data_IF_555770770797
#
_entry.id   IF_555770770797
#
_cell.length_a   1.000
_cell.length_b   1.000
_cell.length_c   1.000
_cell.angle_alpha   90.00
_cell.angle_beta   90.00
_cell.angle_gamma   90.00
#
_symmetry.space_group_name_H-M   'P 1'
#
loop_
_entity.id
_entity.type
_entity.pdbx_description
1 polymer ?
#
# COMPACT_ATOMS: atom_id res chain seq x y z
N UNK A 1 22.10 12.92 -6.30
CA UNK A 1 20.59 12.33 -5.47
C UNK A 1 20.45 11.63 -5.95
N UNK A 2 20.59 10.03 -5.91
CA UNK A 2 19.20 9.36 -6.50
C UNK A 2 18.43 9.18 -5.67
N UNK A 3 17.00 9.48 -6.22
CA UNK A 3 16.13 9.33 -5.71
C UNK A 3 15.13 8.56 -6.23
N UNK A 4 15.76 6.93 -5.49
CA UNK A 4 14.88 5.66 -5.82
C UNK A 4 13.48 5.94 -5.35
N UNK A 5 12.67 6.46 -5.91
CA UNK A 5 11.58 6.79 -5.62
C UNK A 5 11.11 5.09 -6.23
N UNK A 6 10.75 4.11 -5.31
CA UNK A 6 10.44 3.31 -5.60
C UNK A 6 9.35 2.57 -4.45
N UNK A 7 8.78 3.42 -4.56
CA UNK A 7 7.65 3.44 -3.62
C UNK A 7 5.83 4.09 -4.14
N UNK A 8 5.58 2.64 -4.67
CA UNK A 8 4.03 2.64 -4.51
C UNK A 8 4.24 1.10 -4.71
N UNK A 9 4.58 0.22 -4.01
CA UNK A 9 3.94 -1.47 -3.43
C UNK A 9 2.57 -1.11 -3.24
N UNK A 10 1.96 -1.53 -4.76
CA UNK A 10 0.46 -1.42 -4.87
C UNK A 10 0.16 -2.53 -5.58
N UNK A 11 0.23 -3.52 -5.04
CA UNK A 11 -0.68 -5.03 -4.80
C UNK A 11 -1.32 -5.01 -6.07
N UNK A 12 -0.74 -5.98 -7.11
CA UNK A 12 -1.13 -6.46 -8.51
C UNK A 12 -2.05 -7.98 -8.51
N UNK A 13 -3.12 -7.79 -9.28
CA UNK A 13 -3.66 -9.18 -9.85
C UNK A 13 -3.24 -9.69 -11.42
N UNK A 14 -3.14 -11.08 -11.72
CA UNK A 14 -3.14 -11.45 -13.22
C UNK A 14 -3.23 -12.88 -12.86
N UNK A 15 -4.03 -13.48 -14.11
CA UNK A 15 -4.71 -14.95 -13.27
C UNK A 15 -3.84 -15.58 -13.90
N UNK A 16 -3.46 -16.32 -12.66
CA UNK A 16 -2.66 -17.75 -13.06
C UNK A 16 -3.62 -18.64 -12.78
N UNK A 17 -2.82 -20.07 -13.36
CA UNK A 17 -3.53 -21.59 -13.54
C UNK A 17 -3.95 -22.00 -12.50
N UNK A 18 -4.77 -23.06 -12.39
CA UNK A 18 -5.23 -23.74 -11.25
C UNK A 18 -4.81 -24.78 -11.18
N UNK A 19 -3.98 -24.27 -9.74
CA UNK A 19 -3.84 -25.63 -8.72
C UNK A 19 -4.67 -25.87 -7.67
N UNK A 20 -4.83 -27.08 -7.50
CA UNK A 20 -6.15 -28.35 -6.68
C UNK A 20 -5.78 -27.26 -5.18
N UNK A 21 -6.60 -26.13 -5.01
CA UNK A 21 -6.94 -25.87 -3.65
C UNK A 21 -7.50 -26.29 -2.50
N UNK A 22 -6.78 -27.44 -1.65
CA UNK A 22 -7.03 -27.47 -0.59
C UNK A 22 -8.40 -27.13 0.25
N UNK A 23 -9.68 -27.70 0.25
CA UNK A 23 -10.59 -27.15 0.59
C UNK A 23 -10.37 -26.50 1.95
N UNK A 24 -10.62 -24.89 2.25
CA UNK A 24 -10.97 -24.47 3.30
C UNK A 24 -11.71 -24.90 4.48
N UNK A 25 -11.17 -25.16 5.98
CA UNK A 25 -12.13 -25.33 6.51
C UNK A 25 -13.66 -24.76 6.12
N UNK A 26 -14.55 -25.13 6.97
CA UNK A 26 -16.16 -24.80 6.55
C UNK A 26 -16.03 -23.19 7.49
N UNK A 27 -15.14 -22.77 8.50
CA UNK A 27 -15.26 -21.70 9.27
C UNK A 27 -14.43 -20.85 9.10
N UNK A 28 -13.54 -21.56 7.76
CA UNK A 28 -12.77 -19.97 7.21
C UNK A 28 -13.72 -18.47 6.82
N UNK A 29 -12.55 -17.41 6.97
CA UNK A 29 -13.27 -15.84 6.42
C UNK A 29 -13.32 -16.31 4.99
N UNK A 30 -14.29 -15.78 4.26
CA UNK A 30 -14.18 -15.34 2.76
C UNK A 30 -13.55 -14.43 2.19
N UNK A 31 -12.66 -14.47 1.46
CA UNK A 31 -12.15 -12.99 0.60
C UNK A 31 -12.88 -11.75 0.89
N UNK A 32 -12.48 -10.67 1.07
CA UNK A 32 -13.57 -9.11 1.02
C UNK A 32 -13.03 -8.57 0.19
N UNK A 33 -13.73 -6.98 -0.36
CA UNK A 33 -12.96 -5.86 -0.73
C UNK A 33 -13.41 -4.60 -0.09
N UNK A 34 -12.63 -4.13 0.03
CA UNK A 34 -11.95 -2.80 0.53
C UNK A 34 -13.30 -1.93 0.17
N UNK A 35 -13.75 -0.87 1.00
CA UNK A 35 -14.43 0.40 0.27
C UNK A 35 -14.06 1.02 -0.50
N UNK A 36 -14.74 1.68 -2.13
CA UNK A 36 -14.60 2.19 -3.15
C UNK A 36 -13.87 2.68 -2.94
N UNK A 37 -13.86 4.00 -1.95
CA UNK A 37 -13.46 5.04 -1.68
C UNK A 37 -13.12 5.10 -0.31
N UNK A 38 -12.10 5.27 0.35
CA UNK A 38 -11.54 5.49 1.48
C UNK A 38 -10.11 6.41 1.69
N UNK A 39 -10.03 7.10 2.74
CA UNK A 39 -9.28 7.96 3.00
C UNK A 39 -8.53 7.22 4.56
N UNK A 40 -7.41 7.45 4.82
CA UNK A 40 -6.57 7.02 6.13
C UNK A 40 -5.02 7.37 6.19
N UNK A 41 -4.84 7.45 7.66
CA UNK A 41 -3.13 7.38 7.89
C UNK A 41 -2.34 6.23 7.83
N UNK A 42 -1.33 5.94 6.99
CA UNK A 42 -0.47 4.91 6.66
C UNK A 42 1.03 5.28 7.63
N UNK A 43 1.48 4.04 7.80
CA UNK A 43 2.65 4.44 8.43
C UNK A 43 3.54 2.79 7.83
N UNK A 44 4.48 3.30 7.19
CA UNK A 44 5.18 2.34 6.46
C UNK A 44 6.81 2.32 7.39
N UNK A 45 7.75 1.28 7.82
CA UNK A 45 8.83 0.72 7.86
C UNK A 45 9.19 0.47 6.87
N UNK A 46 10.14 0.52 6.13
CA UNK A 46 11.45 0.08 5.36
C UNK A 46 12.78 -0.40 6.28
N UNK A 47 13.02 -1.74 5.28
CA UNK A 47 14.22 -2.33 5.63
C UNK A 47 14.67 -2.56 3.80
N UNK A 48 16.07 -2.65 3.53
CA UNK A 48 16.04 -3.07 2.39
C UNK A 48 17.29 -3.87 2.37
N UNK A 49 17.91 -4.07 1.38
CA UNK A 49 19.80 -4.26 0.85
C UNK A 49 19.76 -3.34 -0.38
N UNK A 50 20.78 -2.38 -0.52
CA UNK A 50 20.91 -1.14 -1.49
C UNK A 50 22.07 -1.95 -2.92
N UNK A 51 21.80 -1.98 -3.75
CA UNK A 51 22.98 -2.19 -5.02
C UNK A 51 24.05 -2.67 -4.81
N UNK A 52 25.10 -1.87 -3.87
CA UNK A 52 26.14 -1.72 -3.21
C UNK A 52 26.40 -2.54 -1.97
N UNK A 53 24.90 -3.04 -1.75
CA UNK A 53 25.24 -4.07 -0.41
C UNK A 53 24.97 -3.64 0.72
N UNK A 54 24.35 -2.40 0.83
CA UNK A 54 24.63 -1.72 2.51
C UNK A 54 23.13 -1.99 3.00
N UNK A 55 22.99 -1.80 3.66
CA UNK A 55 21.54 -1.95 4.66
C UNK A 55 21.03 -0.39 4.41
N UNK A 56 19.92 -0.09 4.15
CA UNK A 56 18.83 0.99 4.21
C UNK A 56 17.46 0.72 4.55
N UNK A 57 17.56 1.44 5.52
CA UNK A 57 15.95 2.01 6.48
C UNK A 57 14.95 2.80 6.74
N UNK A 58 14.14 2.92 6.24
CA UNK A 58 13.22 4.40 6.48
C UNK A 58 11.91 4.11 7.31
N UNK A 59 11.60 4.81 7.48
CA UNK A 59 10.11 5.58 8.35
C UNK A 59 9.36 6.39 7.70
N UNK A 60 8.46 5.68 7.44
CA UNK A 60 7.38 6.99 6.60
C UNK A 60 5.87 6.99 6.90
N UNK A 61 5.29 8.34 7.20
CA UNK A 61 4.11 8.43 6.78
C UNK A 61 3.02 9.25 6.22
N UNK A 62 2.05 9.21 5.90
CA UNK A 62 1.44 9.65 4.38
C UNK A 62 -0.41 9.77 4.81
N UNK A 63 -0.93 10.12 4.44
CA UNK A 63 -2.55 10.46 4.35
C UNK A 63 -2.56 9.30 2.87
N UNK A 64 -3.17 8.95 2.72
CA UNK A 64 -3.63 7.89 1.51
C UNK A 64 -5.03 8.05 1.44
N UNK A 65 -5.43 8.55 0.10
CA UNK A 65 -6.81 9.08 -0.34
C UNK A 65 -6.91 7.56 -1.30
N UNK A 66 -8.28 6.43 -1.65
CA UNK A 66 -8.27 5.90 -2.77
C UNK A 66 -9.94 6.08 -3.06
N UNK A 67 -10.16 6.52 -4.46
CA UNK A 67 -11.08 6.35 -5.56
C UNK A 67 -11.52 5.40 -6.54
N UNK A 68 -11.75 4.09 -5.82
CA UNK A 68 -12.07 3.19 -7.02
C UNK A 68 -12.96 3.73 -8.54
N UNK A 69 -14.22 4.62 -7.90
CA UNK A 69 -14.95 4.79 -9.22
C UNK A 69 -13.89 5.74 -10.23
N UNK A 70 -13.52 6.74 -9.65
CA UNK A 70 -12.61 8.08 -10.53
C UNK A 70 -10.89 6.97 -11.13
N UNK A 71 -10.66 5.52 -10.24
CA UNK A 71 -9.55 5.23 -10.78
C UNK A 71 -8.45 6.03 -10.15
N UNK A 72 -8.33 6.90 -9.22
CA UNK A 72 -7.36 7.74 -8.13
C UNK A 72 -6.63 7.16 -7.02
N UNK A 73 -5.74 7.41 -6.61
CA UNK A 73 -4.93 7.23 -5.80
C UNK A 73 -3.99 8.43 -5.45
N UNK A 74 -3.78 9.31 -3.85
CA UNK A 74 -2.91 10.31 -3.69
C UNK A 74 -2.56 9.61 -2.04
N UNK A 75 -1.23 9.65 -2.28
CA UNK A 75 -0.27 9.93 -0.95
C UNK A 75 0.38 10.84 -0.76
N UNK A 76 0.02 11.39 0.35
CA UNK A 76 0.71 12.76 0.69
C UNK A 76 1.41 12.49 2.19
N UNK A 77 2.46 12.89 2.21
CA UNK A 77 3.55 12.72 3.82
C UNK A 77 4.93 13.13 3.83
N UNK A 78 5.58 12.63 4.47
CA UNK A 78 7.26 12.25 4.64
C UNK A 78 7.61 11.06 4.82
N UNK A 79 8.97 10.76 4.19
CA UNK A 79 10.14 9.99 4.76
C UNK A 79 11.16 10.25 5.56
N UNK A 80 11.68 9.77 7.29
CA UNK A 80 12.75 9.43 7.43
C UNK A 80 13.55 8.68 7.25
N UNK A 81 14.83 8.89 6.82
CA UNK A 81 15.82 7.89 6.61
C UNK A 81 16.60 7.19 7.96
N UNK A 82 17.34 6.18 7.86
CA UNK A 82 17.81 5.78 9.26
C UNK A 82 19.43 5.35 8.66
N UNK A 83 20.30 5.67 9.54
CA UNK A 83 20.63 6.60 10.39
C UNK A 83 20.33 8.02 10.27
N UNK A 84 20.39 8.64 9.25
CA UNK A 84 20.86 9.72 8.55
C UNK A 84 19.78 10.78 9.30
N UNK A 85 18.84 10.39 9.55
CA UNK A 85 17.69 11.16 10.22
C UNK A 85 17.14 12.23 9.07
N UNK A 86 17.62 11.72 7.42
CA UNK A 86 17.59 12.95 6.85
C UNK A 86 16.08 13.19 6.41
N UNK A 87 14.69 13.72 6.16
CA UNK A 87 13.59 13.96 5.66
C UNK A 87 13.67 14.33 4.52
N UNK A 88 12.40 13.52 3.35
CA UNK A 88 11.76 14.12 2.72
C UNK A 88 10.37 14.25 2.50
N UNK A 89 10.02 15.04 1.78
CA UNK A 89 8.38 15.40 1.76
C UNK A 89 8.06 15.19 0.57
N UNK A 90 6.83 14.33 0.14
CA UNK A 90 6.68 13.98 -1.05
C UNK A 90 4.77 13.65 -1.02
N UNK A 91 4.39 14.36 -2.48
CA UNK A 91 3.43 13.80 -3.08
C UNK A 91 2.89 12.81 -4.15
N UNK A 92 2.49 11.25 -4.59
CA UNK A 92 2.01 10.42 -5.17
C UNK A 92 1.34 10.64 -5.37
N UNK A 93 0.53 10.89 -6.83
CA UNK A 93 -0.92 10.65 -7.21
C UNK A 93 -0.82 10.28 -8.80
N UNK A 94 -1.71 9.06 -8.44
CA UNK A 94 -2.17 7.91 -9.51
C UNK A 94 -3.05 7.91 -10.23
N UNK A 95 -3.01 8.11 -11.36
CA UNK A 95 -4.44 8.03 -12.39
C UNK A 95 -4.60 6.51 -13.21
N UNK A 96 -4.91 5.77 -12.39
CA UNK A 96 -5.10 4.15 -13.08
C UNK A 96 -5.35 4.11 -14.50
N UNK A 97 -6.58 4.95 -14.44
CA UNK A 97 -7.30 4.89 -15.45
C UNK A 97 -6.65 4.90 -16.97
N UNK A 98 -5.03 6.60 -17.06
CA UNK A 98 -4.42 7.15 -17.44
C UNK A 98 -3.37 5.92 -17.78
N UNK A 99 -3.01 5.27 -16.57
CA UNK A 99 -1.48 4.46 -16.49
C UNK A 99 -0.92 5.59 -15.92
N UNK A 100 -1.13 6.40 -15.14
CA UNK A 100 0.35 7.41 -15.26
C UNK A 100 0.10 7.85 -13.67
N UNK A 101 1.65 8.02 -12.95
CA UNK A 101 2.00 8.36 -11.77
C UNK A 101 2.38 9.54 -11.77
N UNK A 102 2.27 10.39 -11.17
CA UNK A 102 3.68 11.40 -10.60
C UNK A 102 3.24 11.89 -9.04
N UNK A 103 4.95 12.28 -9.23
CA UNK A 103 5.89 12.28 -7.77
C UNK A 103 6.06 13.29 -8.16
N UNK A 104 6.27 13.72 -6.75
CA UNK A 104 5.80 15.74 -6.77
C UNK A 104 6.70 15.57 -5.04
N UNK A 105 8.19 16.00 -5.11
CA UNK A 105 9.07 16.15 -4.29
C UNK A 105 9.04 17.77 -3.77
N UNK A 106 7.97 17.71 -2.60
CA UNK A 106 7.23 18.72 -1.79
C UNK A 106 8.47 20.00 -1.39
N UNK A 107 9.61 20.06 -1.49
CA UNK A 107 10.21 20.29 -1.05
C UNK A 107 11.13 21.63 -2.48
N UNK A 108 11.93 20.83 -3.23
CA UNK A 108 12.35 21.25 -4.45
C UNK A 108 11.46 21.52 -5.72
N UNK A 109 9.52 21.57 -5.17
CA UNK A 109 8.82 21.26 -6.34
C UNK A 109 8.86 20.95 -7.69
N UNK A 110 9.83 19.68 -7.64
CA UNK A 110 10.35 19.05 -8.74
C UNK A 110 8.80 18.16 -9.12
N UNK A 111 8.55 17.92 -9.82
CA UNK A 111 7.50 16.52 -10.88
C UNK A 111 8.31 15.54 -11.30
N UNK A 112 7.84 14.79 -11.09
CA UNK A 112 8.05 13.37 -11.56
C UNK A 112 7.30 12.48 -12.54
N UNK A 113 7.14 12.19 -13.79
CA UNK A 113 5.95 11.41 -14.72
C UNK A 113 6.34 10.05 -14.69
N UNK A 114 5.43 9.18 -14.13
CA UNK A 114 5.73 7.27 -14.58
C UNK A 114 4.85 6.69 -15.50
N UNK A 115 5.10 5.57 -15.86
CA UNK A 115 3.66 4.80 -15.66
C UNK A 115 3.47 4.06 -14.79
N UNK A 116 1.96 4.04 -14.59
CA UNK A 116 2.04 2.46 -13.45
C UNK A 116 2.28 1.80 -13.86
N UNK A 117 2.96 0.49 -12.89
CA UNK A 117 3.28 -0.62 -13.12
C UNK A 117 2.46 -1.61 -12.54
N UNK A 118 1.96 -0.77 -11.38
CA UNK A 118 1.39 -1.61 -10.25
C UNK A 118 -0.14 -1.39 -10.21
N UNK A 119 -0.91 -2.02 -9.99
CA UNK A 119 -2.78 -1.44 -9.40
C UNK A 119 -2.79 -2.01 -8.03
N UNK A 120 -3.57 -0.88 -7.23
CA UNK A 120 -4.25 -1.53 -6.17
C UNK A 120 -4.71 -2.47 -5.82
N UNK A 121 -4.82 -3.32 -5.14
CA UNK A 121 -5.63 -4.71 -4.55
C UNK A 121 -6.52 -4.09 -3.56
N UNK A 122 -7.70 -3.93 -4.87
CA UNK A 122 -9.16 -3.54 -4.14
C UNK A 122 -9.79 -4.61 -2.91
N UNK A 123 -9.78 -5.84 -3.69
CA UNK A 123 -9.70 -7.49 -2.90
C UNK A 123 -8.89 -8.05 -2.61
N UNK A 124 -9.25 -8.57 -1.85
CA UNK A 124 -8.57 -9.92 -1.12
C UNK A 124 -8.73 -10.72 -2.31
N UNK A 125 -7.74 -11.56 -2.88
CA UNK A 125 -7.47 -11.98 -4.19
C UNK A 125 -8.06 -13.51 -3.64
N UNK A 126 -9.44 -14.01 -4.46
CA UNK A 126 -9.48 -15.26 -4.27
C UNK A 126 -8.32 -16.08 -4.20
N UNK A 127 -7.19 -16.41 -4.36
CA UNK A 127 -5.60 -17.05 -4.58
C UNK A 127 -4.96 -16.32 -3.34
N UNK A 128 -5.46 -15.68 -2.55
CA UNK A 128 -4.81 -15.68 -0.88
C UNK A 128 -5.03 -16.73 -0.18
N UNK A 129 -4.43 -17.11 0.59
CA UNK A 129 -4.64 -18.55 0.95
C UNK A 129 -4.77 -17.67 2.84
N UNK A 130 -5.55 -17.84 3.44
CA UNK A 130 -6.26 -17.49 5.02
C UNK A 130 -5.17 -18.06 5.67
N UNK A 131 -4.61 -17.09 6.50
CA UNK A 131 -3.38 -17.62 7.67
C UNK A 131 -4.14 -17.98 9.38
N UNK A 132 -4.25 -16.53 9.87
CA UNK A 132 -4.64 -16.60 10.69
C UNK A 132 -5.68 -15.19 11.40
N UNK A 133 -7.42 -15.61 12.73
CA UNK A 133 -6.94 -14.20 12.75
C UNK A 133 -6.16 -13.57 14.18
N UNK A 134 -6.41 -12.61 14.20
CA UNK A 134 -5.93 -11.95 15.20
C UNK A 134 -7.00 -11.07 16.21
N UNK A 135 -6.06 -10.74 17.77
CA UNK A 135 -6.85 -9.68 18.48
C UNK A 135 -6.68 -8.71 18.32
N UNK A 136 -7.27 -7.27 17.94
CA UNK A 136 -6.53 -6.03 18.56
C UNK A 136 -7.02 -5.29 19.62
N UNK A 137 -6.58 -4.44 20.38
CA UNK A 137 -6.97 -4.08 21.65
C UNK A 137 -6.61 -4.68 22.92
N UNK A 138 -7.27 -4.02 23.80
CA UNK A 138 -7.89 -5.25 25.24
C UNK A 138 -9.00 -4.78 25.62
N UNK A 139 -10.03 -5.63 26.15
CA UNK A 139 -11.47 -5.84 26.95
C UNK A 139 -12.76 -5.37 25.75
N UNK A 140 -13.68 -4.62 25.87
CA UNK A 140 -14.55 -4.15 25.69
C UNK A 140 -13.93 -3.52 24.16
N UNK A 141 -12.84 -3.23 23.85
CA UNK A 141 -12.16 -2.17 22.92
C UNK A 141 -11.39 -3.08 21.58
N UNK A 142 -11.76 -3.97 21.02
CA UNK A 142 -11.59 -5.20 20.68
C UNK A 142 -11.60 -4.81 19.23
N UNK A 143 -10.25 -5.49 18.18
CA UNK A 143 -10.98 -5.34 16.50
C UNK A 143 -10.26 -6.87 16.22
N UNK A 144 -11.11 -7.66 16.24
CA UNK A 144 -10.68 -9.44 15.25
C UNK A 144 -10.00 -9.01 13.79
N UNK A 145 -8.86 -8.96 13.42
CA UNK A 145 -7.84 -8.95 12.52
C UNK A 145 -8.02 -10.22 11.21
N UNK A 146 -8.25 -10.28 10.21
CA UNK A 146 -8.11 -11.35 9.26
C UNK A 146 -6.84 -11.40 8.41
N UNK A 147 -5.92 -12.36 8.63
CA UNK A 147 -5.07 -12.50 7.96
C UNK A 147 -4.51 -13.20 6.82
N UNK A 148 -4.23 -12.45 5.65
CA UNK A 148 -4.50 -13.05 4.40
C UNK A 148 -2.99 -13.06 3.79
N UNK A 149 -2.43 -14.46 3.31
CA UNK A 149 -1.04 -14.50 2.85
C UNK A 149 -1.66 -14.52 1.24
N UNK A 150 -0.88 -13.45 0.34
CA UNK A 150 -0.35 -13.33 -0.90
C UNK A 150 1.08 -13.60 -1.07
N UNK A 151 0.88 -14.56 -2.10
CA UNK A 151 2.21 -14.32 -2.84
C UNK A 151 1.69 -14.06 -4.14
N UNK A 152 3.01 -13.14 -4.79
CA UNK A 152 3.14 -13.01 -6.35
C UNK A 152 4.40 -13.22 -6.83
N UNK A 153 5.09 -13.20 -7.59
CA UNK A 153 6.20 -13.41 -8.14
C UNK A 153 7.28 -13.75 -7.42
N UNK A 154 8.13 -12.90 -6.94
CA UNK A 154 9.48 -13.59 -5.59
C UNK A 154 9.06 -12.43 -4.26
N UNK A 155 7.40 -12.11 -4.47
CA UNK A 155 7.12 -11.34 -3.31
C UNK A 155 5.74 -11.69 -2.60
N UNK A 156 6.12 -11.76 -1.04
CA UNK A 156 5.52 -12.08 -0.27
C UNK A 156 4.70 -11.66 0.42
N UNK A 157 3.36 -11.76 1.19
CA UNK A 157 2.43 -10.67 1.38
C UNK A 157 1.38 -11.07 2.40
N UNK A 158 2.00 -10.60 4.01
CA UNK A 158 0.73 -10.96 4.99
C UNK A 158 -0.18 -9.55 4.72
N UNK A 159 -1.61 -9.88 4.62
CA UNK A 159 -2.67 -8.39 4.58
C UNK A 159 -3.43 -8.91 5.60
N UNK A 160 -4.16 -7.76 6.52
CA UNK A 160 -4.62 -7.74 7.71
C UNK A 160 -5.97 -7.12 7.50
N UNK A 161 -7.21 -7.63 7.40
CA UNK A 161 -8.30 -6.91 7.65
C UNK A 161 -9.52 -7.21 8.74
N UNK A 162 -10.28 -5.80 8.78
CA UNK A 162 -11.27 -6.52 10.04
C UNK A 162 -12.11 -7.61 9.67
N UNK A 163 -11.94 -8.66 10.31
CA UNK A 163 -13.18 -9.96 10.95
C UNK A 163 -14.63 -9.87 10.37
N UNK A 164 -15.22 -8.18 10.95
CA UNK A 164 -16.78 -8.12 10.97
C UNK A 164 -17.17 -7.93 9.45
N UNK A 165 -16.39 -8.07 8.79
CA UNK A 165 -16.65 -8.02 7.86
C UNK A 165 -16.89 -6.88 6.10
N UNK A 166 -16.77 -5.65 7.24
CA UNK A 166 -16.47 -4.12 6.37
C UNK A 166 -14.82 -4.30 5.63
N UNK A 167 -13.63 -4.97 5.69
CA UNK A 167 -12.82 -5.50 4.86
C UNK A 167 -11.76 -3.79 5.25
N UNK A 168 -11.93 -3.59 6.86
CA UNK A 168 -11.18 -2.42 6.97
C UNK A 168 -9.80 -2.72 7.03
N UNK A 169 -8.93 -2.03 6.60
CA UNK A 169 -7.07 -2.50 6.37
C UNK A 169 -6.49 -2.33 7.90
N UNK A 170 -5.83 -3.21 8.61
CA UNK A 170 -5.37 -2.83 9.80
C UNK A 170 -4.13 -2.88 9.64
N UNK A 171 -3.30 -3.46 8.44
CA UNK A 171 -1.73 -3.73 8.73
C UNK A 171 -1.32 -4.84 7.47
N UNK A 172 -0.15 -4.56 7.28
CA UNK A 172 0.54 -5.44 5.90
C UNK A 172 1.86 -5.57 6.17
N UNK A 173 2.31 -6.92 5.91
CA UNK A 173 4.04 -6.95 5.89
C UNK A 173 4.23 -7.18 4.54
N UNK A 174 5.30 -6.84 3.84
CA UNK A 174 6.19 -7.48 2.61
C UNK A 174 7.00 -7.46 2.58
N UNK A 175 6.92 -8.77 2.00
CA UNK A 175 8.64 -9.43 1.64
C UNK A 175 9.25 -9.66 0.34
N UNK A 176 10.09 -9.20 -0.27
CA UNK A 176 10.45 -9.40 -1.87
C UNK A 176 11.78 -9.95 -1.63
N UNK A 177 12.23 -10.76 -2.41
CA UNK A 177 13.87 -10.96 -2.48
C UNK A 177 14.77 -9.92 -3.56
N UNK A 178 14.36 -9.47 -4.49
CA UNK A 178 14.27 -8.76 -5.40
C UNK A 178 14.41 -7.52 -6.00
N UNK A 179 14.74 -6.07 -5.24
CA UNK A 179 15.54 -6.21 -4.80
C UNK A 179 14.95 -6.90 -2.50
N UNK A 180 15.93 -7.59 -2.34
CA UNK A 180 15.87 -7.59 -0.88
C UNK A 180 15.12 -6.64 0.06
N UNK A 181 13.77 -6.75 0.56
CA UNK A 181 13.34 -5.61 1.13
C UNK A 181 11.79 -6.32 1.52
N UNK A 182 11.85 -5.29 3.08
CA UNK A 182 11.02 -6.10 3.41
C UNK A 182 9.92 -4.46 4.34
N UNK A 183 9.13 -4.57 4.05
CA UNK A 183 7.84 -3.41 4.74
C UNK A 183 7.09 -3.89 5.64
N UNK A 184 7.01 -3.32 6.79
CA UNK A 184 5.94 -3.41 7.64
C UNK A 184 4.83 -1.97 7.57
N UNK A 185 3.85 -1.92 7.03
CA UNK A 185 2.73 -1.42 6.89
C UNK A 185 2.07 -0.97 8.01
N UNK A 186 1.43 0.09 8.99
CA UNK A 186 0.45 0.13 9.41
C UNK A 186 -0.95 1.51 9.05
N UNK A 187 -2.28 0.63 9.30
CA UNK A 187 -2.76 1.47 8.80
C UNK A 187 -4.27 2.32 9.92
N UNK A 188 -4.22 3.12 10.08
CA UNK A 188 -4.98 4.12 11.11
C UNK A 188 -6.08 5.22 10.54
N UNK A 189 -6.88 5.37 11.26
CA UNK A 189 -7.87 6.80 11.10
C UNK A 189 -8.51 6.55 9.91
N UNK A 190 -9.08 5.31 9.41
CA UNK A 190 -9.28 4.80 7.86
C UNK A 190 -10.81 5.25 8.37
N UNK A 191 -11.25 5.83 6.92
CA UNK A 191 -12.64 6.23 7.09
C UNK A 191 -12.97 5.62 5.61
N UNK A 192 -14.05 5.32 5.17
CA UNK A 192 -14.96 4.71 4.31
C UNK A 192 -15.49 5.86 2.97
N UNK A 193 -14.63 6.93 3.04
CA UNK A 193 -14.61 8.03 1.74
C UNK A 193 -13.44 8.91 1.58
N UNK A 194 -13.90 9.03 0.48
CA UNK A 194 -12.48 10.56 0.58
C UNK A 194 -12.74 11.52 0.99
N UNK A 195 -12.11 11.89 2.22
CA UNK A 195 -12.35 13.16 2.96
C UNK A 195 -11.77 14.45 2.14
N UNK A 196 -10.79 14.23 1.53
CA UNK A 196 -10.24 15.33 0.59
C UNK A 196 -10.14 15.08 -1.18
N UNK A 197 -10.79 15.46 -1.53
CA UNK A 197 -10.68 15.52 -3.10
C UNK A 197 -9.59 16.19 -3.99
N UNK A 198 -8.99 17.56 -2.76
CA UNK A 198 -7.98 18.62 -3.69
C UNK A 198 -6.66 17.23 -4.03
N UNK A 199 -6.84 16.48 -2.67
CA UNK A 199 -5.54 15.01 -2.87
C UNK A 199 -4.99 14.55 -4.25
N UNK A 200 -6.36 14.85 -5.13
CA UNK A 200 -5.93 14.24 -6.66
C UNK A 200 -5.59 15.04 -7.27
N UNK A 201 -5.61 16.17 -7.32
CA UNK A 201 -5.24 17.47 -8.06
C UNK A 201 -3.77 17.72 -8.59
N UNK A 202 -3.38 17.34 -9.60
CA UNK A 202 -2.09 17.39 -9.95
C UNK A 202 -1.91 19.12 -10.39
N UNK A 203 -0.31 20.04 -9.75
CA UNK A 203 -0.27 21.03 -9.54
C UNK A 203 0.01 21.17 -10.93
N UNK A 204 0.02 22.29 -11.33
CA UNK A 204 0.09 22.94 -12.52
C UNK A 204 1.64 22.98 -13.21
N UNK A 205 2.66 23.31 -12.00
CA UNK A 205 4.41 22.86 -12.71
C UNK A 205 4.07 21.39 -13.16
N UNK A 206 3.28 20.49 -13.03
CA UNK A 206 3.85 19.09 -13.02
C UNK A 206 3.23 18.93 -14.65
N UNK A 207 1.91 19.67 -14.50
CA UNK A 207 1.15 19.65 -15.90
C UNK A 207 1.56 19.00 -16.88
N UNK A 208 3.01 19.95 -17.18
CA UNK A 208 4.01 20.10 -18.16
C UNK A 208 4.97 19.19 -18.44
N UNK A 209 5.32 18.14 -17.46
CA UNK A 209 6.36 17.32 -17.30
C UNK A 209 5.98 16.10 -17.69
N UNK A 210 7.07 15.67 -19.05
CA UNK A 210 6.78 14.47 -20.00
C UNK A 210 7.56 13.22 -19.70
#
# INVERSE_FOLDING_TARGET
>A
MFCYATFAIIFILITGSSGTLTRLSPNEPKPCCLPKQHSSQMSISTGMILPDGKPYSSYSTYNFSYDSDRGLVALKGEATSIPDGQKSHWWIIENMKDGQTYTIDQDSKKCYKSIITLKPLYCIPETAVYQYSSMYGYGDKQIIGDTWLITKDEAIMYFTVSGDGQCIPLNGHNYSQNPATVNSTTIANFVPKVLDPSAFDIPEECKNTT
#
